data_IF_194083337262
#
_entry.id   IF_194083337262
#
_cell.length_a   1.000
_cell.length_b   1.000
_cell.length_c   1.000
_cell.angle_alpha   90.00
_cell.angle_beta   90.00
_cell.angle_gamma   90.00
#
_symmetry.space_group_name_H-M   'P 1'
#
loop_
_entity.id
_entity.type
_entity.pdbx_description
1 polymer ?
#
# COMPACT_ATOMS: atom_id res chain seq x y z
N UNK A 1 24.24 42.77 39.11
CA UNK A 1 22.81 43.31 37.59
C UNK A 1 23.04 42.02 36.46
N UNK A 2 22.11 41.45 36.23
CA UNK A 2 21.48 40.29 35.71
C UNK A 2 21.11 40.49 35.14
N UNK A 3 21.26 40.52 33.55
CA UNK A 3 20.32 41.16 32.44
C UNK A 3 19.25 39.91 32.13
N UNK A 4 17.84 40.67 32.04
CA UNK A 4 16.94 39.68 31.54
C UNK A 4 17.18 39.21 29.89
N UNK A 5 17.50 38.13 29.57
CA UNK A 5 17.25 37.01 28.79
C UNK A 5 17.02 38.02 27.61
N UNK A 6 16.73 37.23 26.21
CA UNK A 6 16.05 37.89 25.00
C UNK A 6 13.95 37.10 25.55
N UNK A 7 13.51 38.42 25.16
CA UNK A 7 12.29 37.60 25.16
C UNK A 7 11.59 36.98 24.18
N UNK A 8 10.73 35.61 24.98
CA UNK A 8 10.38 34.72 23.74
C UNK A 8 9.91 35.74 22.57
N UNK A 9 10.30 34.25 21.66
CA UNK A 9 9.74 34.84 20.63
C UNK A 9 8.15 34.23 20.25
N UNK A 10 7.88 35.45 19.81
CA UNK A 10 6.31 34.92 19.48
C UNK A 10 5.28 33.92 18.56
N UNK A 11 5.00 33.35 19.37
CA UNK A 11 4.31 31.77 18.78
C UNK A 11 3.84 31.84 17.51
N UNK A 12 3.07 32.88 16.99
CA UNK A 12 2.56 32.93 16.06
C UNK A 12 3.50 33.25 14.37
N UNK A 13 4.63 33.67 14.98
CA UNK A 13 5.65 34.24 14.22
C UNK A 13 6.97 33.63 13.58
N UNK A 14 6.71 32.27 14.33
CA UNK A 14 7.30 31.14 14.29
C UNK A 14 7.02 30.12 12.47
N UNK A 15 8.55 30.19 11.81
CA UNK A 15 8.40 29.71 10.71
C UNK A 15 8.07 28.30 10.39
N UNK A 16 7.09 28.27 10.07
CA UNK A 16 6.05 27.05 9.69
C UNK A 16 4.39 27.59 9.73
N UNK A 17 4.09 28.18 10.52
CA UNK A 17 2.99 28.59 11.00
C UNK A 17 1.54 29.29 9.67
N UNK A 18 2.47 30.47 8.97
CA UNK A 18 2.19 30.98 8.05
C UNK A 18 1.96 29.83 6.65
N UNK A 19 3.06 29.19 6.39
CA UNK A 19 3.23 27.70 5.81
C UNK A 19 1.92 26.66 5.84
N UNK A 20 1.74 26.44 7.02
CA UNK A 20 0.48 25.61 7.73
C UNK A 20 -0.67 26.58 7.34
N UNK A 21 -0.89 27.29 7.42
CA UNK A 21 -2.01 28.81 7.26
C UNK A 21 -2.64 28.59 5.65
N UNK A 22 -1.41 28.88 4.92
CA UNK A 22 -1.14 29.10 3.47
C UNK A 22 -1.93 27.91 2.66
N UNK A 23 -1.53 26.73 3.04
CA UNK A 23 -1.71 25.33 2.73
C UNK A 23 -3.51 24.73 3.20
N UNK A 24 -3.58 25.42 3.90
CA UNK A 24 -5.17 25.84 4.81
C UNK A 24 -5.92 26.12 3.83
N UNK A 25 -5.70 27.39 3.61
CA UNK A 25 -6.37 28.83 2.61
C UNK A 25 -6.96 28.40 1.14
N UNK A 26 -6.16 27.10 0.67
CA UNK A 26 -6.60 26.71 -0.63
C UNK A 26 -7.51 25.21 -0.78
N UNK A 27 -7.64 24.86 0.43
CA UNK A 27 -8.25 23.71 0.47
C UNK A 27 -10.00 23.47 0.48
N UNK A 28 -10.23 23.15 -1.56
CA UNK A 28 -11.49 23.00 -1.75
C UNK A 28 -12.20 21.80 -0.91
N UNK A 29 -12.88 21.82 -0.02
CA UNK A 29 -13.59 20.58 0.20
C UNK A 29 -14.51 20.19 -0.38
N UNK A 30 -14.63 19.42 -1.30
CA UNK A 30 -15.55 18.73 -2.52
C UNK A 30 -16.03 17.81 -1.47
N UNK A 31 -17.41 17.55 -1.37
CA UNK A 31 -18.02 16.27 -0.99
C UNK A 31 -18.34 15.00 -2.48
N UNK A 32 -17.69 14.01 -2.11
CA UNK A 32 -17.66 13.20 -3.07
C UNK A 32 -18.60 11.52 -2.14
N UNK A 33 -19.75 11.31 -2.57
CA UNK A 33 -20.59 9.73 -1.83
C UNK A 33 -19.56 8.85 -2.12
N UNK A 34 -19.29 7.94 -1.26
CA UNK A 34 -18.95 6.33 -1.71
C UNK A 34 -19.75 5.79 -2.45
N UNK A 35 -19.30 4.97 -3.50
CA UNK A 35 -20.24 4.41 -4.45
C UNK A 35 -19.89 2.63 -4.15
N UNK A 36 -20.81 1.84 -4.51
CA UNK A 36 -20.48 0.35 -4.41
C UNK A 36 -19.04 0.43 -5.83
N UNK A 37 -18.91 -1.13 -5.85
CA UNK A 37 -17.56 -1.60 -6.41
C UNK A 37 -18.54 -2.19 -7.80
N UNK A 38 -18.41 -1.50 -9.16
CA UNK A 38 -18.79 -1.46 -10.05
C UNK A 38 -18.63 -3.18 -10.95
N UNK A 39 -19.67 -3.60 -11.14
CA UNK A 39 -19.34 -5.02 -11.94
C UNK A 39 -17.96 -4.79 -12.99
N UNK A 40 -17.34 -5.88 -13.13
CA UNK A 40 -15.91 -5.87 -13.73
C UNK A 40 -16.72 -5.56 -15.75
N UNK A 41 -16.43 -4.87 -16.58
CA UNK A 41 -16.85 -4.84 -17.57
C UNK A 41 -16.67 -5.93 -18.50
N UNK A 42 -17.40 -6.49 -19.67
CA UNK A 42 -16.75 -7.25 -20.69
C UNK A 42 -15.37 -6.88 -21.58
N UNK A 43 -14.37 -8.03 -20.83
CA UNK A 43 -12.80 -7.45 -21.12
C UNK A 43 -12.74 -8.19 -23.12
N UNK A 44 -12.54 -6.97 -23.80
CA UNK A 44 -12.22 -7.04 -25.05
C UNK A 44 -11.07 -6.85 -25.18
N UNK A 45 -10.46 -7.57 -26.16
CA UNK A 45 -9.37 -7.31 -26.68
C UNK A 45 -9.04 -6.99 -28.22
N UNK A 46 -8.46 -6.16 -28.56
CA UNK A 46 -8.17 -5.38 -29.94
C UNK A 46 -6.84 -5.84 -30.32
N UNK A 47 -6.94 -6.09 -31.75
CA UNK A 47 -5.54 -6.70 -32.82
C UNK A 47 -6.13 -5.69 -34.09
N UNK A 48 -4.96 -5.80 -34.69
CA UNK A 48 -4.85 -5.12 -35.71
C UNK A 48 -4.92 -6.64 -36.99
N UNK A 49 -5.49 -6.81 -38.08
CA UNK A 49 -5.34 -8.00 -38.64
C UNK A 49 -4.35 -7.84 -40.09
N UNK A 50 -4.21 -8.91 -41.00
CA UNK A 50 -3.68 -9.01 -41.87
C UNK A 50 -3.92 -7.48 -42.98
N UNK A 51 -4.70 -7.27 -43.05
CA UNK A 51 -5.21 -6.01 -44.15
C UNK A 51 -4.93 -4.73 -43.00
N UNK A 52 -4.82 -4.33 -42.35
CA UNK A 52 -4.53 -2.92 -41.28
C UNK A 52 -5.89 -2.75 -40.33
N UNK A 53 -7.03 -3.90 -40.48
CA UNK A 53 -8.51 -3.42 -40.27
C UNK A 53 -8.58 -3.59 -38.35
N UNK A 54 -8.64 -2.75 -37.55
CA UNK A 54 -8.73 -2.80 -35.97
C UNK A 54 -10.10 -4.01 -35.83
N UNK A 55 -9.29 -4.58 -35.09
CA UNK A 55 -10.53 -6.15 -34.85
C UNK A 55 -10.84 -6.31 -33.34
N UNK A 56 -11.95 -6.83 -32.57
CA UNK A 56 -11.59 -6.84 -30.79
C UNK A 56 -12.81 -8.15 -31.17
N UNK A 57 -12.43 -8.67 -30.15
CA UNK A 57 -13.27 -9.77 -29.40
C UNK A 57 -13.25 -10.18 -27.85
N UNK A 58 -14.45 -10.53 -27.51
CA UNK A 58 -14.49 -10.40 -26.13
C UNK A 58 -13.70 -11.89 -25.46
N UNK A 59 -12.65 -11.60 -24.15
CA UNK A 59 -12.41 -12.66 -23.44
C UNK A 59 -12.40 -12.78 -22.20
N UNK A 60 -12.34 -13.86 -21.57
CA UNK A 60 -12.93 -13.68 -20.37
C UNK A 60 -11.80 -13.23 -19.09
N UNK A 61 -11.93 -12.37 -18.45
CA UNK A 61 -10.68 -11.96 -17.10
C UNK A 61 -10.36 -13.45 -16.55
N UNK A 62 -9.17 -13.01 -16.89
CA UNK A 62 -8.18 -14.07 -15.46
C UNK A 62 -8.88 -14.15 -14.20
N UNK A 63 -8.96 -15.45 -13.70
CA UNK A 63 -9.05 -15.89 -12.30
C UNK A 63 -8.63 -15.25 -11.04
N UNK A 64 -7.39 -14.60 -11.65
CA UNK A 64 -6.45 -14.03 -10.51
C UNK A 64 -7.10 -12.41 -10.65
N UNK A 65 -7.51 -11.71 -11.62
CA UNK A 65 -8.21 -10.39 -11.83
C UNK A 65 -9.26 -10.56 -11.19
N UNK A 66 -10.21 -11.79 -11.39
CA UNK A 66 -11.45 -11.86 -10.65
C UNK A 66 -11.27 -11.70 -9.18
N UNK A 67 -10.52 -12.47 -8.92
CA UNK A 67 -9.92 -12.67 -6.90
C UNK A 67 -9.66 -11.39 -6.81
N UNK A 68 -8.89 -10.62 -7.51
CA UNK A 68 -7.97 -9.35 -7.08
C UNK A 68 -8.79 -8.30 -6.74
N UNK A 69 -10.30 -8.30 -7.99
CA UNK A 69 -10.91 -7.10 -7.78
C UNK A 69 -11.69 -7.33 -6.74
N UNK A 70 -12.82 -8.53 -6.52
CA UNK A 70 -12.87 -8.95 -5.13
C UNK A 70 -12.32 -8.82 -3.87
N UNK A 71 -10.77 -8.64 -4.01
CA UNK A 71 -10.22 -8.35 -2.53
C UNK A 71 -10.30 -6.82 -2.07
N UNK A 72 -10.22 -6.03 -3.53
CA UNK A 72 -10.57 -4.83 -3.43
C UNK A 72 -11.94 -4.45 -2.55
N UNK A 73 -12.58 -4.41 -3.06
CA UNK A 73 -14.40 -4.83 -2.61
C UNK A 73 -14.80 -5.25 -1.10
N UNK A 74 -13.76 -5.89 -0.61
CA UNK A 74 -13.73 -6.78 0.35
C UNK A 74 -12.63 -5.75 1.52
N UNK A 75 -12.22 -4.85 0.97
CA UNK A 75 -10.99 -3.91 1.61
C UNK A 75 -11.05 -2.89 2.26
N UNK A 76 -11.21 -2.47 3.74
CA UNK A 76 -11.93 -1.43 4.84
C UNK A 76 -11.25 -0.37 3.91
N UNK A 77 -10.35 -0.27 2.90
CA UNK A 77 -9.81 0.82 1.83
C UNK A 77 -10.28 1.64 0.55
N UNK A 78 -11.62 1.09 0.58
CA UNK A 78 -12.84 0.74 -0.40
C UNK A 78 -13.97 1.49 0.37
N UNK A 79 -14.26 1.81 1.33
CA UNK A 79 -15.37 2.49 2.13
C UNK A 79 -15.79 3.72 1.71
N UNK A 80 -14.76 4.36 1.33
CA UNK A 80 -14.79 5.96 0.96
C UNK A 80 -13.95 6.07 -0.38
N UNK A 81 -14.37 5.06 -1.04
CA UNK A 81 -14.41 4.82 -2.70
C UNK A 81 -15.29 5.78 -3.74
N UNK A 82 -14.72 6.55 -4.46
CA UNK A 82 -15.79 7.07 -5.01
C UNK A 82 -15.86 6.93 -6.25
N UNK A 83 -16.55 7.18 -7.19
CA UNK A 83 -16.80 6.53 -8.95
C UNK A 83 -15.61 6.86 -9.50
N UNK A 84 -14.67 7.65 -9.61
CA UNK A 84 -13.48 8.44 -10.12
C UNK A 84 -12.33 7.04 -9.35
N UNK A 85 -12.47 6.81 -8.12
CA UNK A 85 -11.35 5.84 -7.73
C UNK A 85 -11.88 4.13 -8.18
N UNK A 86 -13.34 3.62 -8.24
CA UNK A 86 -13.42 2.68 -8.78
C UNK A 86 -12.87 2.46 -10.81
N UNK A 87 -13.14 3.51 -11.35
CA UNK A 87 -12.68 3.64 -12.43
C UNK A 87 -11.41 3.54 -12.55
N UNK A 88 -10.43 4.50 -11.78
CA UNK A 88 -9.20 3.80 -11.88
C UNK A 88 -8.40 2.44 -11.92
N UNK A 89 -9.00 1.81 -10.78
CA UNK A 89 -8.78 0.66 -10.34
C UNK A 89 -9.52 0.24 -11.29
N UNK A 90 -10.33 -0.18 -12.19
CA UNK A 90 -10.94 -1.11 -13.16
C UNK A 90 -9.86 -0.59 -14.43
N UNK A 91 -9.09 0.55 -14.67
CA UNK A 91 -8.32 0.58 -15.66
C UNK A 91 -6.78 -0.29 -15.01
N UNK A 92 -7.06 0.08 -13.47
CA UNK A 92 -5.59 -0.95 -13.07
C UNK A 92 -5.90 -2.38 -13.29
N UNK A 93 -7.15 -2.79 -12.93
CA UNK A 93 -7.67 -4.56 -13.31
C UNK A 93 -7.25 -4.87 -14.39
N UNK A 94 -7.58 -3.88 -15.54
CA UNK A 94 -7.21 -3.86 -17.20
C UNK A 94 -5.76 -4.79 -17.03
N UNK A 95 -4.45 -3.75 -16.80
CA UNK A 95 -3.13 -3.92 -17.08
C UNK A 95 -2.87 -5.18 -16.10
N UNK A 96 -3.77 -5.09 -14.75
CA UNK A 96 -3.21 -6.53 -13.57
C UNK A 96 -3.62 -7.67 -14.91
N UNK A 97 -4.97 -7.72 -15.74
CA UNK A 97 -5.38 -9.05 -16.33
C UNK A 97 -4.12 -9.46 -17.65
N UNK A 98 -3.64 -8.13 -18.26
CA UNK A 98 -2.62 -8.33 -19.15
C UNK A 98 -1.26 -8.99 -18.19
N UNK A 99 -0.93 -8.60 -17.51
CA UNK A 99 0.16 -8.71 -16.55
C UNK A 99 -0.03 -10.69 -16.49
N UNK A 100 -1.54 -11.18 -16.26
CA UNK A 100 -1.41 -12.17 -16.05
C UNK A 100 -1.36 -13.44 -16.79
N UNK A 101 -1.58 -12.54 -18.00
CA UNK A 101 -1.27 -13.34 -19.35
C UNK A 101 -0.10 -13.12 -20.09
N UNK A 102 0.96 -13.04 -19.39
CA UNK A 102 2.14 -12.63 -19.56
C UNK A 102 2.84 -11.83 -20.08
N UNK A 103 2.11 -10.76 -20.25
CA UNK A 103 2.73 -9.16 -20.54
C UNK A 103 3.57 -8.71 -19.72
N UNK A 104 4.57 -9.42 -18.73
CA UNK A 104 5.27 -8.42 -17.96
C UNK A 104 5.94 -6.84 -18.07
N UNK A 105 6.07 -6.67 -19.17
CA UNK A 105 5.99 -4.94 -19.47
C UNK A 105 5.33 -3.97 -18.70
N UNK A 106 3.93 -4.39 -18.52
CA UNK A 106 2.83 -3.93 -17.46
C UNK A 106 3.04 -3.67 -16.53
N UNK A 107 3.68 -4.44 -15.75
CA UNK A 107 4.13 -4.87 -14.19
C UNK A 107 4.65 -3.12 -13.50
N UNK A 108 5.98 -2.81 -14.23
CA UNK A 108 5.87 -1.52 -13.08
C UNK A 108 4.60 -0.24 -13.61
N UNK A 109 4.39 0.08 -14.51
CA UNK A 109 2.76 0.79 -13.86
C UNK A 109 1.52 0.54 -13.46
N UNK A 110 1.48 -1.18 -13.61
CA UNK A 110 0.40 -1.77 -12.63
C UNK A 110 0.93 -1.21 -10.90
N UNK A 111 2.42 -1.55 -10.75
CA UNK A 111 2.87 -1.18 -8.93
C UNK A 111 2.72 0.36 -8.59
N UNK A 112 2.68 1.13 -9.58
CA UNK A 112 2.58 2.34 -9.64
C UNK A 112 0.78 2.92 -9.27
N UNK A 113 0.52 2.17 -9.81
CA UNK A 113 -1.53 2.46 -9.97
C UNK A 113 -1.57 2.03 -8.33
N UNK A 114 -1.49 0.57 -8.48
CA UNK A 114 -1.77 0.22 -7.10
C UNK A 114 -1.04 0.69 -5.84
N UNK A 115 -0.41 1.33 -6.22
CA UNK A 115 0.48 2.15 -4.97
C UNK A 115 -0.76 2.92 -4.71
N UNK A 116 -0.91 3.67 -5.50
CA UNK A 116 -2.00 4.99 -4.45
C UNK A 116 -3.17 4.88 -4.45
N UNK A 117 -3.50 3.29 -4.21
CA UNK A 117 -4.59 2.88 -3.31
C UNK A 117 -4.17 2.07 -1.46
N UNK A 118 -2.71 2.14 -1.38
CA UNK A 118 -2.16 1.74 -0.48
C UNK A 118 -2.39 0.04 -0.50
N UNK A 119 -2.09 -0.49 -1.31
CA UNK A 119 -2.30 -2.41 -1.70
C UNK A 119 -0.94 -2.51 -1.16
N UNK A 120 0.29 -2.01 -0.73
CA UNK A 120 0.94 -2.62 0.11
C UNK A 120 1.48 -1.85 1.58
N UNK A 121 1.38 -2.93 2.20
CA UNK A 121 2.30 -2.04 3.59
C UNK A 121 3.21 -0.52 3.40
N UNK A 122 4.21 -0.90 2.84
CA UNK A 122 4.83 0.61 2.63
C UNK A 122 3.92 1.35 1.75
N UNK A 123 2.86 1.18 0.85
CA UNK A 123 2.26 1.98 0.51
C UNK A 123 1.40 2.68 1.80
N UNK A 124 0.66 2.01 2.08
CA UNK A 124 -0.33 2.41 3.51
C UNK A 124 0.57 3.04 4.31
N UNK A 125 2.01 3.15 4.73
CA UNK A 125 2.50 3.72 5.54
C UNK A 125 2.81 5.21 4.52
N UNK A 126 3.08 5.45 3.69
CA UNK A 126 3.05 6.80 2.33
C UNK A 126 1.96 7.37 2.41
N UNK A 127 0.81 6.47 2.35
CA UNK A 127 -0.09 7.30 2.50
C UNK A 127 -1.22 8.00 3.87
N UNK A 128 -0.10 7.08 5.46
CA UNK A 128 -0.46 7.62 6.27
C UNK A 128 -2.08 6.49 6.68
N UNK A 129 -2.07 5.74 6.08
CA UNK A 129 -3.36 4.65 6.32
C UNK A 129 -2.84 3.47 7.33
N UNK A 130 -3.88 3.84 8.67
CA UNK A 130 -3.57 2.50 9.79
C UNK A 130 -4.54 1.99 9.80
N UNK A 131 -4.52 0.71 9.74
CA UNK A 131 -5.93 -0.47 10.26
C UNK A 131 -5.67 0.10 11.68
N UNK A 132 -6.91 0.10 12.42
CA UNK A 132 -6.81 -0.02 13.67
C UNK A 132 -7.37 -1.46 13.70
N UNK A 133 -6.31 -2.15 14.50
CA UNK A 133 -6.50 -3.40 15.34
C UNK A 133 -7.19 -3.21 16.18
N UNK A 134 -8.33 -3.57 16.04
CA UNK A 134 -9.26 -3.46 17.32
C UNK A 134 -9.10 -5.10 18.31
N UNK A 135 -8.03 -3.78 19.59
CA UNK A 135 -7.50 -4.08 20.53
C UNK A 135 -9.02 -4.56 21.39
N UNK A 136 -9.03 -5.70 21.88
CA UNK A 136 -9.93 -5.59 22.83
C UNK A 136 -9.60 -4.72 23.98
N UNK A 137 -10.28 -3.74 24.35
CA UNK A 137 -10.41 -2.55 24.87
C UNK A 137 -10.34 -2.96 26.52
N UNK A 138 -9.28 -3.27 27.29
CA UNK A 138 -8.98 -3.77 28.40
C UNK A 138 -8.12 -2.76 29.16
N UNK A 139 -9.25 -1.70 29.88
CA UNK A 139 -8.62 -0.46 30.68
C UNK A 139 -7.49 -0.90 31.47
N UNK A 140 -6.36 -0.13 30.93
CA UNK A 140 -5.23 0.42 31.51
C UNK A 140 -4.96 1.90 32.32
N UNK A 141 -5.54 1.82 33.71
CA UNK A 141 -5.50 3.14 33.67
C UNK A 141 -3.87 4.19 33.81
N UNK A 142 -3.68 5.29 33.21
CA UNK A 142 -2.68 6.12 33.02
C UNK A 142 -1.60 5.52 34.29
N UNK A 143 -0.89 5.42 34.10
CA UNK A 143 0.06 5.75 35.75
C UNK A 143 1.03 6.87 35.12
N UNK A 144 0.99 8.16 35.62
CA UNK A 144 1.74 9.38 35.64
C UNK A 144 2.55 9.18 36.45
N UNK A 145 3.65 9.15 36.51
CA UNK A 145 4.70 8.98 37.13
C UNK A 145 5.99 9.54 37.06
N UNK A 146 6.44 11.05 36.90
CA UNK A 146 6.87 12.26 36.60
C UNK A 146 8.04 12.30 37.98
N UNK A 147 9.60 12.08 37.52
CA UNK A 147 10.32 12.29 38.00
C UNK A 147 12.04 12.62 37.34
N UNK A 148 12.30 14.14 37.70
CA UNK A 148 13.71 14.00 36.19
C UNK A 148 14.58 13.87 36.94
N UNK A 149 15.65 14.70 35.91
CA UNK A 149 16.85 15.03 35.87
C UNK A 149 18.37 13.94 35.92
N UNK A 150 18.87 14.10 34.88
CA UNK A 150 19.98 14.75 35.05
C UNK A 150 21.68 14.03 35.72
N UNK A 151 22.58 13.05 35.88
CA UNK A 151 23.79 13.07 36.45
C UNK A 151 24.58 12.16 35.04
N UNK A 152 25.54 13.48 35.37
CA UNK A 152 26.87 13.84 34.48
C UNK A 152 27.78 12.67 34.73
N UNK A 153 28.39 11.83 33.58
CA UNK A 153 30.01 11.69 33.34
C UNK A 153 29.92 10.03 33.73
N UNK A 154 30.97 9.44 33.63
CA UNK A 154 31.91 9.36 32.05
C UNK A 154 32.59 7.72 31.51
N UNK A 155 32.83 7.95 30.57
CA UNK A 155 34.06 7.18 29.70
C UNK A 155 34.08 5.73 30.00
N UNK A 156 33.60 4.91 29.04
CA UNK A 156 34.67 4.51 28.16
C UNK A 156 34.46 2.51 28.28
N UNK A 157 34.29 1.73 27.07
CA UNK A 157 34.53 0.48 26.88
C UNK A 157 33.69 -0.13 25.71
N UNK A 158 33.68 -1.11 24.90
CA UNK A 158 35.01 -1.24 23.77
C UNK A 158 34.87 -1.27 22.30
N UNK A 159 35.22 -0.96 21.43
CA UNK A 159 34.74 -1.21 20.00
C UNK A 159 34.10 -3.04 19.58
N UNK A 160 33.41 -3.01 19.16
CA UNK A 160 32.91 -4.10 18.45
C UNK A 160 33.48 -5.04 17.68
N UNK A 161 33.33 -6.00 17.89
CA UNK A 161 33.90 -7.49 16.97
C UNK A 161 33.08 -7.41 15.57
N UNK A 162 33.80 -7.63 14.82
CA UNK A 162 32.78 -8.03 13.59
C UNK A 162 31.96 -9.59 13.36
N UNK A 163 30.83 -8.80 12.88
CA UNK A 163 29.52 -9.52 12.29
C UNK A 163 29.72 -10.98 11.65
N UNK A 164 30.06 -12.11 11.76
CA UNK A 164 30.04 -13.16 11.11
C UNK A 164 29.16 -13.74 10.44
N UNK A 165 29.12 -14.03 9.10
CA UNK A 165 28.14 -14.13 7.99
C UNK A 165 27.63 -15.30 8.52
N UNK A 166 26.22 -15.64 8.65
CA UNK A 166 25.33 -17.01 8.79
C UNK A 166 24.50 -16.49 7.62
N UNK A 167 24.99 -17.38 6.83
CA UNK A 167 24.11 -18.32 5.62
C UNK A 167 23.56 -19.50 6.98
N UNK A 168 21.82 -19.93 6.35
CA UNK A 168 21.72 -21.04 6.30
C UNK A 168 20.70 -21.13 6.99
N UNK A 169 19.34 -20.95 6.58
CA UNK A 169 18.25 -22.95 6.83
C UNK A 169 17.10 -21.70 6.24
N UNK A 170 16.84 -21.85 4.83
CA UNK A 170 15.25 -21.41 4.26
C UNK A 170 14.41 -22.52 4.45
N UNK A 171 14.02 -22.78 5.52
CA UNK A 171 12.57 -23.12 6.06
C UNK A 171 11.15 -22.68 5.67
N UNK A 172 10.12 -23.10 4.96
CA UNK A 172 8.89 -22.78 5.14
C UNK A 172 8.00 -22.87 3.78
N UNK A 173 8.58 -23.34 2.45
CA UNK A 173 7.86 -23.23 0.87
C UNK A 173 7.51 -24.94 1.36
N UNK A 174 6.40 -25.52 1.28
CA UNK A 174 5.63 -26.86 0.89
C UNK A 174 6.13 -27.01 -0.43
N UNK A 175 6.69 -27.93 -0.78
CA UNK A 175 6.80 -28.37 -2.35
C UNK A 175 5.89 -29.81 -2.10
N UNK A 176 4.74 -29.46 -2.76
CA UNK A 176 4.16 -30.46 -3.46
C UNK A 176 4.79 -30.90 -4.82
N UNK A 177 5.46 -31.65 -4.22
CA UNK A 177 5.65 -33.28 -5.54
C UNK A 177 5.01 -34.31 -5.22
N UNK A 178 3.56 -34.17 -5.74
CA UNK A 178 3.10 -34.96 -6.03
C UNK A 178 2.93 -35.47 -7.52
N UNK A 179 3.20 -36.93 -7.61
CA UNK A 179 3.48 -37.92 -8.60
C UNK A 179 2.41 -38.63 -9.62
N UNK A 180 2.36 -37.70 -10.50
CA UNK A 180 1.53 -39.23 -11.73
C UNK A 180 2.38 -39.98 -12.63
N UNK A 181 2.69 -40.86 -12.01
CA UNK A 181 3.52 -42.14 -12.41
C UNK A 181 2.48 -42.36 -13.99
N UNK A 182 2.84 -42.48 -14.88
CA UNK A 182 2.04 -43.19 -15.96
C UNK A 182 2.53 -44.34 -16.94
N UNK A 183 2.00 -46.08 -16.18
CA UNK A 183 2.12 -47.22 -16.46
C UNK A 183 0.37 -47.82 -16.39
N UNK A 184 0.29 -48.07 -17.58
CA UNK A 184 0.64 -49.07 -18.43
C UNK A 184 -0.56 -49.31 -19.39
N UNK A 185 -0.30 -49.62 -20.59
CA UNK A 185 -1.46 -49.74 -21.87
C UNK A 185 -1.94 -51.29 -21.02
N UNK A 186 -2.77 -51.07 -21.84
CA UNK A 186 -3.59 -52.41 -23.03
C UNK A 186 -4.95 -51.96 -23.43
N UNK A 187 -5.23 -52.47 -24.60
CA UNK A 187 -6.55 -52.40 -25.61
C UNK A 187 -6.60 -50.96 -26.40
#
# INVERSE_FOLDING_TARGET
MGGRGPRPKDLDRLAGHGAAKARAKGLRVIRAEPVEQPKLPPLMQAWIDSDGRERSKRIAWPAQTKKWWQMWADSPLSDDFTSTDWSELLDTARLHAEYWRGNLKVAAELRLRVAKFGATPEDRARLRIQFAVAENAENRPASVGSVPANADQPAGRPRRAPIRHLLDSNDGYPRLVGAVEVRDGDV
#
